data_IF_362432983618
#
_entry.id   IF_362432983618
#
_cell.length_a   1.000
_cell.length_b   1.000
_cell.length_c   1.000
_cell.angle_alpha   90.00
_cell.angle_beta   90.00
_cell.angle_gamma   90.00
#
_symmetry.space_group_name_H-M   'P 1'
#
loop_
_entity.id
_entity.type
_entity.pdbx_description
1 polymer ?
#
# COMPACT_ATOMS: atom_id res chain seq x y z
N UNK A 1 -0.31 -19.25 -11.08
CA UNK A 1 -0.14 -19.27 -9.31
C UNK A 1 0.91 -20.05 -8.49
N UNK A 2 0.40 -21.19 -8.46
CA UNK A 2 1.28 -22.48 -7.83
C UNK A 2 2.71 -21.93 -7.35
N UNK A 3 3.65 -21.44 -8.74
CA UNK A 3 5.51 -21.41 -8.57
C UNK A 3 5.67 -20.22 -7.32
N UNK A 4 4.79 -19.35 -7.15
CA UNK A 4 4.90 -18.11 -6.80
C UNK A 4 4.88 -18.69 -4.98
N UNK A 5 3.43 -18.97 -4.74
CA UNK A 5 3.38 -19.72 -3.87
C UNK A 5 4.80 -20.74 -3.16
N UNK A 6 5.27 -21.49 -3.71
CA UNK A 6 5.91 -22.86 -3.34
C UNK A 6 7.86 -21.69 -3.26
N UNK A 7 8.10 -20.68 -3.73
CA UNK A 7 8.99 -19.58 -3.39
C UNK A 7 8.60 -18.82 -2.43
N UNK A 8 7.50 -18.92 -1.52
CA UNK A 8 7.39 -17.67 -0.98
C UNK A 8 7.28 -16.59 -1.27
N UNK A 9 6.93 -16.38 -2.55
CA UNK A 9 6.80 -14.88 -3.25
C UNK A 9 5.10 -14.29 -3.56
N UNK A 10 4.52 -15.39 -2.91
CA UNK A 10 3.10 -14.88 -2.71
C UNK A 10 2.61 -15.88 -1.64
N UNK A 11 1.56 -14.77 -0.66
CA UNK A 11 1.59 -15.84 0.60
C UNK A 11 2.71 -15.76 1.28
N UNK A 12 4.04 -15.44 1.44
CA UNK A 12 5.04 -15.17 2.00
C UNK A 12 4.70 -14.45 3.05
N UNK A 13 5.59 -14.56 4.39
CA UNK A 13 4.94 -13.89 5.78
C UNK A 13 3.71 -13.70 6.49
N UNK A 14 2.70 -14.13 6.03
CA UNK A 14 1.45 -14.47 6.73
C UNK A 14 1.47 -14.90 7.78
N UNK A 15 0.60 -14.67 9.05
CA UNK A 15 0.73 -14.46 10.47
C UNK A 15 -0.55 -15.88 10.39
N UNK A 16 0.60 -17.11 10.36
CA UNK A 16 -0.28 -18.42 10.66
C UNK A 16 -1.43 -18.75 12.33
N UNK A 17 -2.29 -18.65 12.49
CA UNK A 17 -3.36 -18.92 13.08
C UNK A 17 -4.05 -20.81 12.97
N UNK A 18 -3.42 -21.33 13.88
CA UNK A 18 -3.47 -22.51 14.20
C UNK A 18 -4.09 -22.79 15.62
N UNK A 19 -3.77 -22.26 16.95
CA UNK A 19 -4.20 -22.56 17.80
C UNK A 19 -5.99 -22.35 18.17
N UNK A 20 -6.52 -22.96 18.74
CA UNK A 20 -7.74 -22.93 19.21
C UNK A 20 -8.31 -21.65 20.00
N UNK A 21 -7.64 -21.42 20.63
CA UNK A 21 -8.05 -19.84 21.45
C UNK A 21 -8.07 -18.62 20.45
N UNK A 22 -6.52 -18.87 19.38
CA UNK A 22 -6.86 -17.24 18.23
C UNK A 22 -7.96 -17.58 17.33
N UNK A 23 -8.13 -19.16 16.67
CA UNK A 23 -8.93 -19.00 16.09
C UNK A 23 -10.22 -18.62 16.43
N UNK A 24 -10.87 -19.03 17.66
CA UNK A 24 -11.98 -18.18 18.69
C UNK A 24 -12.20 -16.81 18.34
N UNK A 25 -11.13 -16.60 19.03
CA UNK A 25 -10.72 -14.85 18.74
C UNK A 25 -11.07 -13.96 17.47
N UNK A 26 -10.44 -14.46 16.71
CA UNK A 26 -10.77 -14.10 15.36
C UNK A 26 -11.86 -14.53 14.83
N UNK A 27 -12.70 -15.60 15.01
CA UNK A 27 -14.22 -15.97 14.76
C UNK A 27 -15.15 -15.02 15.34
N UNK A 28 -15.19 -14.75 16.69
CA UNK A 28 -15.57 -13.83 17.19
C UNK A 28 -15.61 -12.28 16.52
N UNK A 29 -14.00 -11.65 16.36
CA UNK A 29 -13.98 -10.48 15.50
C UNK A 29 -14.60 -10.32 14.14
N UNK A 30 -14.44 -11.29 13.33
CA UNK A 30 -14.87 -11.87 12.50
C UNK A 30 -16.88 -11.50 12.03
N UNK A 31 -17.34 -12.39 13.18
CA UNK A 31 -18.82 -12.12 13.54
C UNK A 31 -18.90 -10.72 13.54
N UNK A 32 -18.51 -10.23 14.74
CA UNK A 32 -18.83 -9.09 15.02
C UNK A 32 -18.80 -8.24 13.60
N UNK A 33 -17.58 -7.83 12.68
CA UNK A 33 -17.30 -7.11 11.70
C UNK A 33 -18.36 -7.22 10.74
N UNK A 34 -18.88 -9.14 9.95
CA UNK A 34 -19.01 -9.19 8.71
C UNK A 34 -20.27 -10.22 9.22
N UNK A 35 -20.74 -10.08 10.44
CA UNK A 35 -21.57 -11.60 10.38
C UNK A 35 -21.55 -12.77 10.09
N UNK A 36 -20.27 -13.19 9.67
CA UNK A 36 -19.97 -14.92 9.43
C UNK A 36 -18.74 -15.31 10.46
N UNK A 37 -18.67 -16.65 10.45
CA UNK A 37 -17.34 -17.15 11.12
C UNK A 37 -16.96 -18.46 10.16
N UNK A 38 -15.86 -18.15 9.90
CA UNK A 38 -15.00 -19.60 9.64
C UNK A 38 -14.82 -20.82 10.42
N UNK A 39 -15.14 -22.23 9.63
CA UNK A 39 -15.38 -23.42 10.29
C UNK A 39 -13.88 -23.92 10.21
N UNK A 40 -12.61 -23.18 9.46
CA UNK A 40 -11.48 -23.95 9.71
C UNK A 40 -11.01 -23.55 10.90
N UNK A 41 -9.87 -25.01 11.00
CA UNK A 41 -9.20 -25.15 12.37
C UNK A 41 -8.17 -24.43 12.43
N UNK A 42 -7.20 -23.91 11.06
CA UNK A 42 -6.01 -23.55 10.98
C UNK A 42 -6.28 -22.39 10.03
N UNK A 43 -5.50 -21.40 9.44
CA UNK A 43 -5.77 -20.51 8.27
C UNK A 43 -4.52 -19.15 8.77
N UNK A 44 -4.49 -18.38 6.96
CA UNK A 44 -3.21 -17.66 7.40
C UNK A 44 -4.17 -16.42 7.12
N UNK A 45 -3.78 -15.38 8.19
CA UNK A 45 -3.67 -13.67 8.22
C UNK A 45 -2.84 -12.93 7.06
N UNK A 46 -2.80 -11.55 6.98
CA UNK A 46 -2.02 -10.31 6.12
C UNK A 46 -2.43 -9.33 7.50
N UNK A 47 -1.75 -8.40 6.72
CA UNK A 47 -1.89 -7.42 7.38
C UNK A 47 -2.98 -6.55 8.37
N UNK A 48 -3.94 -6.95 7.72
CA UNK A 48 -5.47 -6.44 7.96
C UNK A 48 -6.02 -7.55 8.89
N UNK A 49 -5.67 -8.93 8.88
CA UNK A 49 -6.57 -10.43 9.41
C UNK A 49 -7.11 -10.44 8.56
N UNK A 50 -6.81 -10.57 6.93
CA UNK A 50 -7.47 -11.30 5.97
C UNK A 50 -6.90 -12.55 5.80
N UNK A 51 -7.70 -13.68 5.53
CA UNK A 51 -7.17 -14.86 5.22
C UNK A 51 -7.69 -15.41 3.76
N UNK A 52 -6.63 -15.41 2.75
CA UNK A 52 -7.31 -16.09 1.26
C UNK A 52 -7.82 -17.52 1.38
N UNK A 53 -7.89 -18.11 2.79
CA UNK A 53 -8.26 -19.67 3.19
C UNK A 53 -9.47 -19.10 3.41
N UNK A 54 -9.73 -18.14 4.27
CA UNK A 54 -11.20 -17.82 4.71
C UNK A 54 -12.05 -17.42 3.37
N UNK A 55 -11.64 -16.36 2.93
CA UNK A 55 -12.34 -15.76 1.43
C UNK A 55 -12.64 -16.62 0.39
N UNK A 56 -11.68 -17.83 0.50
CA UNK A 56 -12.30 -19.41 -0.82
C UNK A 56 -12.90 -20.14 0.33
N UNK A 57 -12.99 -20.57 1.11
CA UNK A 57 -14.20 -21.16 1.98
C UNK A 57 -15.62 -20.37 1.91
N UNK A 58 -15.71 -19.07 1.99
CA UNK A 58 -17.18 -18.21 1.63
C UNK A 58 -17.10 -17.50 0.61
N UNK A 59 -15.97 -17.78 -0.18
CA UNK A 59 -16.49 -17.32 -1.92
C UNK A 59 -16.58 -16.23 -1.73
N UNK A 60 -16.19 -15.30 -0.78
CA UNK A 60 -15.86 -14.08 -0.73
C UNK A 60 -14.73 -13.38 -0.39
N UNK A 61 -13.49 -13.15 -1.30
CA UNK A 61 -12.39 -12.40 -1.00
C UNK A 61 -12.54 -10.74 -0.59
N UNK A 62 -13.49 -10.42 -0.52
CA UNK A 62 -13.93 -8.56 0.00
C UNK A 62 -14.65 -8.95 1.34
N UNK A 63 -14.65 -10.57 1.99
CA UNK A 63 -15.15 -10.20 3.44
C UNK A 63 -15.08 -9.12 4.08
N UNK A 64 -13.68 -8.97 4.67
CA UNK A 64 -12.91 -7.70 5.55
C UNK A 64 -13.12 -6.43 4.78
N UNK A 65 -13.40 -6.13 3.64
CA UNK A 65 -13.45 -4.70 2.88
C UNK A 65 -14.63 -4.81 2.23
N UNK A 66 -15.74 -4.41 2.30
CA UNK A 66 -16.61 -4.49 1.78
C UNK A 66 -17.02 -3.25 0.64
N UNK A 67 -17.16 -3.52 -0.42
CA UNK A 67 -17.59 -2.97 -1.59
C UNK A 67 -16.36 -2.56 -1.76
N UNK A 68 -15.30 -3.08 -1.76
CA UNK A 68 -13.50 -2.77 -2.01
C UNK A 68 -13.14 -1.01 -1.19
N UNK A 69 -14.02 -0.63 -0.70
CA UNK A 69 -14.42 1.09 -0.40
C UNK A 69 -13.49 1.12 1.57
N UNK A 70 -14.48 0.59 2.44
CA UNK A 70 -13.72 1.25 3.90
C UNK A 70 -13.38 -0.26 4.25
N UNK A 71 -11.98 -0.39 4.18
CA UNK A 71 -11.32 -1.83 4.69
C UNK A 71 -11.42 -1.79 6.34
N UNK A 72 -11.71 -3.33 6.69
CA UNK A 72 -12.19 -3.71 7.98
C UNK A 72 -10.83 -4.73 8.52
N UNK A 73 -9.95 -4.22 9.67
CA UNK A 73 -9.04 -5.04 9.86
C UNK A 73 -9.61 -6.17 11.35
N UNK A 74 -8.42 -7.31 11.53
CA UNK A 74 -8.29 -7.83 12.90
C UNK A 74 -6.78 -7.84 12.91
N UNK A 75 -6.54 -7.49 14.20
CA UNK A 75 -5.27 -7.45 14.74
C UNK A 75 -5.59 -8.67 16.09
N UNK A 76 -4.89 -9.84 15.74
CA UNK A 76 -4.54 -11.06 16.89
C UNK A 76 -2.84 -10.43 17.57
N UNK A 77 -2.65 -9.82 16.23
CA UNK A 77 -1.04 -9.50 16.85
C UNK A 77 -0.38 -8.42 16.18
N UNK A 78 0.47 -7.74 17.21
CA UNK A 78 1.33 -6.00 16.22
C UNK A 78 2.71 -7.15 15.43
N UNK A 79 2.62 -8.61 15.70
CA UNK A 79 4.07 -8.91 14.69
C UNK A 79 3.09 -8.72 12.91
N UNK A 80 1.40 -8.50 12.40
CA UNK A 80 0.88 -8.13 11.35
C UNK A 80 1.83 -7.43 10.66
N UNK A 81 2.52 -6.25 11.55
CA UNK A 81 3.01 -5.28 10.75
C UNK A 81 4.19 -5.51 9.86
N UNK A 82 4.85 -6.60 9.85
CA UNK A 82 5.64 -7.32 9.11
C UNK A 82 4.60 -8.16 7.72
N UNK A 83 3.76 -8.65 7.99
CA UNK A 83 3.15 -9.32 7.10
C UNK A 83 2.91 -8.49 6.08
N UNK A 84 2.67 -9.43 4.51
CA UNK A 84 1.92 -8.40 3.55
C UNK A 84 0.66 -7.65 3.86
N UNK A 85 0.01 -6.74 2.77
CA UNK A 85 -1.43 -6.60 2.37
C UNK A 85 -1.53 -7.46 1.05
N UNK A 86 -2.89 -7.87 1.28
CA UNK A 86 -2.98 -8.70 0.26
C UNK A 86 -4.58 -8.03 -0.48
N UNK A 87 -5.02 -8.20 -1.86
CA UNK A 87 -6.04 -7.25 -2.21
C UNK A 87 -5.94 -5.86 -2.03
N UNK A 88 -5.17 -5.40 -2.26
CA UNK A 88 -5.27 -3.81 -2.18
C UNK A 88 -6.27 -3.06 -2.82
N UNK A 89 -7.06 -2.55 -2.26
CA UNK A 89 -7.68 -1.20 -3.16
C UNK A 89 -7.89 0.00 -3.09
N UNK A 90 -6.38 0.42 -2.33
CA UNK A 90 -5.73 1.45 -1.97
C UNK A 90 -4.06 2.12 -1.40
N UNK A 91 -3.62 1.89 -2.04
CA UNK A 91 -2.19 2.09 -2.17
C UNK A 91 -1.39 2.45 -0.75
N UNK A 92 -2.27 3.60 -0.13
CA UNK A 92 -2.21 4.25 1.45
C UNK A 92 -2.38 3.20 2.05
N UNK A 93 -3.39 2.26 2.36
CA UNK A 93 -4.01 1.33 3.07
C UNK A 93 -2.64 0.71 4.46
N UNK A 94 -1.48 0.07 3.43
CA UNK A 94 -0.66 -0.47 3.88
C UNK A 94 -0.13 0.65 5.16
N UNK A 95 0.51 1.28 4.36
CA UNK A 95 1.13 2.47 5.37
C UNK A 95 0.59 2.88 6.69
N UNK A 96 -1.18 3.10 6.46
CA UNK A 96 -1.59 3.25 7.42
C UNK A 96 -1.49 2.38 8.56
N UNK A 97 -2.08 1.15 7.88
CA UNK A 97 -1.98 0.04 9.04
C UNK A 97 -0.74 0.14 10.32
N UNK A 98 -0.01 -0.22 8.91
CA UNK A 98 1.64 -0.31 9.68
C UNK A 98 2.07 0.35 10.95
N UNK A 99 1.48 2.27 10.46
CA UNK A 99 1.86 3.57 10.92
C UNK A 99 0.84 3.35 12.56
N UNK A 100 -0.46 2.65 12.49
CA UNK A 100 -0.97 2.29 13.19
C UNK A 100 -1.01 1.15 14.46
N UNK A 101 -0.07 0.36 13.54
CA UNK A 101 0.20 -1.12 14.84
C UNK A 101 1.58 0.35 15.30
N UNK A 102 2.54 0.38 15.34
CA UNK A 102 3.64 1.02 15.11
C UNK A 102 3.40 2.15 16.05
N UNK A 103 2.54 3.19 16.32
CA UNK A 103 2.00 3.88 16.80
C UNK A 103 1.66 3.58 18.32
N UNK A 104 1.19 2.26 18.72
CA UNK A 104 0.07 2.04 19.22
C UNK A 104 0.89 0.51 20.06
N UNK A 105 1.77 0.28 19.77
CA UNK A 105 2.53 -0.86 19.65
C UNK A 105 2.63 -1.70 21.03
N UNK A 106 2.64 -1.14 21.56
CA UNK A 106 2.45 -1.41 23.76
C UNK A 106 0.70 -1.53 23.93
N UNK A 107 0.19 -0.67 23.83
CA UNK A 107 -1.13 -0.80 24.01
C UNK A 107 -1.31 -2.17 22.85
N UNK A 108 -1.44 -1.61 22.08
CA UNK A 108 -2.36 -3.10 20.82
C UNK A 108 -1.38 -4.67 22.00
N UNK A 109 -0.34 -4.62 21.82
CA UNK A 109 -0.05 -5.65 22.51
C UNK A 109 -0.64 -6.36 23.77
N UNK A 110 -0.92 -5.10 24.34
CA UNK A 110 -1.63 -5.50 25.89
C UNK A 110 -3.28 -6.19 26.05
N UNK A 111 -3.45 -5.46 24.98
CA UNK A 111 -5.00 -5.81 23.97
C UNK A 111 -5.02 -7.43 23.29
N UNK A 112 -3.92 -7.49 22.58
CA UNK A 112 -3.94 -8.44 21.28
C UNK A 112 -3.74 -9.62 22.58
N UNK A 113 -3.18 -9.58 23.10
CA UNK A 113 -2.82 -10.71 24.62
C UNK A 113 -4.17 -11.39 25.00
N UNK A 114 -5.37 -10.41 25.34
CA UNK A 114 -6.38 -10.85 25.67
C UNK A 114 -7.40 -11.10 24.83
N UNK A 115 -7.43 -10.26 23.67
CA UNK A 115 -8.51 -10.10 23.09
C UNK A 115 -8.06 -9.88 21.69
N UNK A 116 -9.27 -10.04 20.09
CA UNK A 116 -8.82 -9.69 19.43
C UNK A 116 -9.36 -7.84 19.48
N UNK A 117 -8.45 -7.03 18.53
CA UNK A 117 -8.90 -5.64 17.75
C UNK A 117 -9.05 -5.68 16.75
N UNK A 118 -10.41 -5.04 16.61
CA UNK A 118 -11.14 -4.58 15.14
C UNK A 118 -11.41 -3.73 15.15
N UNK A 119 -11.36 -3.29 14.03
CA UNK A 119 -11.45 -1.73 13.43
C UNK A 119 -12.10 -1.71 12.08
N UNK A 120 -11.98 -0.17 11.40
CA UNK A 120 -11.67 0.19 9.59
C UNK A 120 -11.20 1.17 9.69
N UNK A 121 -11.05 1.30 8.31
CA UNK A 121 -10.29 2.75 7.63
C UNK A 121 -11.43 3.31 7.22
N UNK A 122 -11.77 3.81 8.19
CA UNK A 122 -13.17 5.13 7.26
C UNK A 122 -12.91 6.07 6.75
N UNK A 123 -13.26 6.15 5.31
CA UNK A 123 -13.43 7.23 4.68
C UNK A 123 -14.15 8.04 4.55
N UNK A 124 -14.82 8.96 4.34
CA UNK A 124 -16.27 10.04 4.04
C UNK A 124 -17.00 9.56 2.61
N UNK A 125 -16.54 8.37 2.07
CA UNK A 125 -17.20 8.12 1.03
C UNK A 125 -17.27 6.56 0.72
N UNK A 126 -19.21 6.34 1.18
CA UNK A 126 -18.98 5.53 1.47
C UNK A 126 -19.81 4.03 0.47
N UNK A 127 -19.98 5.01 -1.01
CA UNK A 127 -20.12 4.29 -2.01
C UNK A 127 -19.19 4.54 -3.33
N UNK A 128 -18.49 3.90 -3.98
CA UNK A 128 -18.31 4.61 -5.12
C UNK A 128 -18.38 4.19 -6.56
N UNK A 129 -19.53 5.03 -7.19
CA UNK A 129 -20.63 4.67 -7.70
C UNK A 129 -19.85 5.70 -9.08
N UNK A 130 -19.05 6.82 -9.06
CA UNK A 130 -18.99 7.26 -9.50
C UNK A 130 -17.30 7.78 -9.68
N UNK A 131 -16.06 8.14 -10.76
CA UNK A 131 -14.63 8.83 -10.69
C UNK A 131 -15.06 9.71 -9.62
N UNK A 132 -15.34 10.80 -10.15
CA UNK A 132 -15.88 11.77 -9.17
C UNK A 132 -15.71 11.63 -7.77
N UNK A 133 -16.36 10.86 -6.55
CA UNK A 133 -16.68 10.12 -5.59
C UNK A 133 -15.16 10.00 -5.15
N UNK A 134 -13.91 9.82 -5.86
CA UNK A 134 -12.68 9.52 -5.75
C UNK A 134 -12.17 10.65 -5.20
N UNK A 135 -12.52 11.88 -5.34
CA UNK A 135 -11.97 13.44 -4.84
C UNK A 135 -12.49 13.55 -3.39
N UNK A 136 -13.48 12.68 -3.05
CA UNK A 136 -14.30 13.07 -1.86
C UNK A 136 -13.10 12.82 -0.68
N UNK A 137 -12.81 11.23 -1.18
CA UNK A 137 -11.60 11.24 -0.33
C UNK A 137 -10.68 12.10 0.04
N UNK A 138 -10.72 12.61 1.41
CA UNK A 138 -10.01 13.48 1.54
C UNK A 138 -8.95 13.46 3.17
N UNK A 139 -9.23 12.49 3.69
CA UNK A 139 -9.11 11.62 5.10
C UNK A 139 -8.90 10.48 5.59
N UNK A 140 -8.65 9.35 6.20
CA UNK A 140 -8.70 8.29 6.96
C UNK A 140 -8.33 8.04 7.69
N UNK A 141 -9.97 8.04 8.63
CA UNK A 141 -9.38 7.85 10.01
C UNK A 141 -9.39 6.31 10.63
N UNK A 142 -9.17 6.04 11.48
CA UNK A 142 -8.51 4.52 11.80
C UNK A 142 -9.45 4.58 13.04
N UNK A 143 -10.40 3.97 12.92
CA UNK A 143 -11.61 3.24 13.97
C UNK A 143 -10.99 1.99 14.64
N UNK A 144 -10.70 1.86 16.03
CA UNK A 144 -10.61 0.59 16.21
C UNK A 144 -11.03 0.23 17.90
N UNK A 145 -11.54 -0.87 18.25
CA UNK A 145 -11.86 -1.18 19.34
C UNK A 145 -11.73 -2.61 19.96
N UNK A 146 -11.91 -3.38 20.87
CA UNK A 146 -11.99 -5.02 21.19
C UNK A 146 -12.98 -5.01 20.72
N UNK A 147 -13.28 -6.61 21.15
CA UNK A 147 -14.74 -7.14 20.53
C UNK A 147 -15.86 -6.67 21.91
N UNK A 148 -15.30 -6.71 23.27
CA UNK A 148 -16.05 -6.62 24.12
C UNK A 148 -16.21 -5.17 24.44
N UNK A 149 -15.40 -3.68 23.71
CA UNK A 149 -15.74 -2.74 23.97
C UNK A 149 -14.84 -2.34 24.53
N UNK A 150 -13.60 -2.79 25.37
CA UNK A 150 -12.68 -2.40 26.44
C UNK A 150 -12.06 -1.48 26.08
N UNK A 151 -12.01 -0.62 25.26
CA UNK A 151 -11.35 0.26 24.79
C UNK A 151 -12.73 1.88 24.92
N UNK A 152 -13.49 1.65 23.84
CA UNK A 152 -14.68 2.41 24.83
C UNK A 152 -15.36 2.31 26.10
N UNK A 153 -15.24 1.54 26.54
CA UNK A 153 -15.56 1.71 28.21
C UNK A 153 -14.47 1.62 29.10
N UNK A 154 -13.34 1.85 28.58
CA UNK A 154 -12.40 2.26 29.61
C UNK A 154 -11.98 3.91 29.38
N UNK A 155 -12.44 4.07 27.64
CA UNK A 155 -12.59 5.38 27.81
C UNK A 155 -13.69 6.60 28.68
N UNK A 156 -14.78 5.55 28.67
CA UNK A 156 -15.86 6.40 30.10
C UNK A 156 -15.46 6.18 30.98
N UNK A 157 -14.84 4.86 31.75
CA UNK A 157 -14.82 4.90 33.23
C UNK A 157 -13.38 5.43 32.97
N UNK A 158 -12.52 6.43 32.65
CA UNK A 158 -11.67 7.52 32.46
C UNK A 158 -12.54 8.77 32.99
N UNK A 159 -13.21 9.28 32.18
CA UNK A 159 -14.26 10.14 32.20
C UNK A 159 -15.14 10.57 33.49
N UNK A 160 -15.11 9.45 33.89
CA UNK A 160 -16.14 9.14 34.92
C UNK A 160 -14.94 9.29 36.67
N UNK A 161 -14.03 8.97 36.52
CA UNK A 161 -13.15 9.10 37.18
C UNK A 161 -12.73 10.74 37.32
N UNK A 162 -12.42 11.58 36.09
CA UNK A 162 -12.37 12.45 36.20
C UNK A 162 -13.36 13.54 36.88
N UNK A 163 -14.85 12.69 36.11
CA UNK A 163 -16.15 13.68 37.21
C UNK A 163 -15.59 13.22 38.51
N UNK A 164 -15.44 12.20 38.78
CA UNK A 164 -15.85 12.07 40.30
C UNK A 164 -14.39 12.64 41.29
N UNK A 165 -13.45 13.12 40.51
CA UNK A 165 -12.52 13.79 41.20
C UNK A 165 -12.00 15.39 41.39
N UNK A 166 -13.24 15.62 39.82
CA UNK A 166 -13.43 17.44 40.18
C UNK A 166 -14.42 18.04 40.67
N UNK A 167 -16.37 16.89 40.73
CA UNK A 167 -17.06 17.32 41.07
C UNK A 167 -16.94 17.64 42.37
N UNK A 168 -17.34 19.09 43.22
CA UNK A 168 -17.70 18.83 44.19
C UNK A 168 -18.65 18.08 44.92
N UNK A 169 -18.59 16.90 45.84
CA UNK A 169 -19.40 15.57 46.15
C UNK A 169 -19.33 15.01 45.14
N UNK A 170 -18.80 14.86 44.25
CA UNK A 170 -18.22 13.06 43.08
C UNK A 170 -18.47 11.96 43.85
N UNK A 171 -18.04 12.08 45.04
CA UNK A 171 -17.27 11.12 46.34
C UNK A 171 -18.65 10.39 47.36
N UNK A 172 -19.63 11.18 46.77
CA UNK A 172 -21.39 10.54 47.30
C UNK A 172 -22.02 10.62 46.74
N UNK A 173 -21.68 10.22 45.18
CA UNK A 173 -22.87 10.21 44.17
C UNK A 173 -22.61 8.51 44.11
N UNK A 174 -23.69 7.91 44.73
CA UNK A 174 -23.64 6.42 44.37
C UNK A 174 -23.66 6.03 43.47
N UNK A 175 -24.73 6.81 42.63
CA UNK A 175 -24.91 6.00 41.05
C UNK A 175 -23.65 6.11 40.46
N UNK A 176 -22.53 7.29 40.31
CA UNK A 176 -21.57 7.27 39.63
C UNK A 176 -20.61 6.47 40.43
N UNK A 177 -20.28 6.12 41.61
CA UNK A 177 -19.54 5.07 42.17
C UNK A 177 -19.87 3.28 41.43
N UNK A 178 -21.39 3.70 41.49
CA UNK A 178 -21.69 1.82 40.80
C UNK A 178 -21.26 1.58 39.30
N UNK A 179 -21.74 2.62 38.75
CA UNK A 179 -21.27 2.59 37.46
C UNK A 179 -19.79 2.74 37.14
N UNK A 180 -18.75 3.53 37.45
CA UNK A 180 -17.23 2.98 37.66
C UNK A 180 -17.27 1.45 38.19
N UNK A 181 -17.74 1.13 39.02
CA UNK A 181 -17.44 -0.24 39.69
C UNK A 181 -18.03 -1.53 38.64
N UNK A 182 -19.24 -0.89 37.91
CA UNK A 182 -19.83 -1.65 36.68
C UNK A 182 -18.86 -2.04 35.44
N UNK A 183 -18.11 -1.02 35.03
CA UNK A 183 -16.97 -0.94 34.17
C UNK A 183 -15.85 -1.42 34.11
N UNK A 184 -15.86 -0.76 35.57
CA UNK A 184 -13.97 -1.91 35.88
C UNK A 184 -14.12 -2.99 35.96
N UNK A 185 -15.60 -3.83 36.40
CA UNK A 185 -15.19 -5.36 36.46
C UNK A 185 -15.11 -5.77 34.64
N UNK A 186 -15.51 -4.85 33.94
CA UNK A 186 -15.21 -5.29 32.75
C UNK A 186 -14.01 -4.94 31.79
N UNK A 187 -12.96 -3.86 32.50
CA UNK A 187 -11.80 -3.00 31.76
C UNK A 187 -10.89 -3.74 32.63
N UNK A 188 -11.09 -3.51 33.76
CA UNK A 188 -10.09 -3.82 34.66
C UNK A 188 -9.28 -2.51 35.36
N UNK A 189 -8.39 -2.70 35.80
CA UNK A 189 -7.74 -1.35 36.38
C UNK A 189 -7.00 -0.36 35.48
N UNK A 190 -7.81 0.40 34.99
CA UNK A 190 -7.53 1.49 33.43
C UNK A 190 -6.66 2.71 34.10
N UNK A 191 -6.84 2.76 35.78
CA UNK A 191 -5.85 3.85 35.82
C UNK A 191 -4.34 3.28 36.35
N UNK A 192 -3.53 1.77 36.16
CA UNK A 192 -2.57 0.93 35.99
C UNK A 192 -2.49 0.87 34.84
N UNK A 193 -2.79 0.79 34.02
CA UNK A 193 -2.85 0.41 32.33
C UNK A 193 -4.13 1.16 31.66
N UNK A 194 -3.73 2.42 31.14
CA UNK A 194 -4.83 3.07 30.54
C UNK A 194 -4.79 2.11 29.08
N UNK A 195 -6.22 1.77 28.69
CA UNK A 195 -6.72 1.36 27.70
C UNK A 195 -6.92 2.07 26.55
N UNK A 196 -5.93 3.26 25.99
CA UNK A 196 -6.92 3.87 25.23
C UNK A 196 -5.76 4.10 23.57
N UNK A 197 -6.64 3.69 22.40
CA UNK A 197 -6.81 3.88 21.26
C UNK A 197 -6.74 4.95 20.88
N UNK A 198 -5.93 6.26 20.66
CA UNK A 198 -6.29 7.23 19.74
C UNK A 198 -6.84 7.46 18.37
N UNK A 199 -7.80 7.88 18.23
CA UNK A 199 -8.17 7.64 16.88
C UNK A 199 -7.23 8.74 16.03
N UNK A 200 -6.64 7.66 14.63
CA UNK A 200 -5.75 8.18 13.80
C UNK A 200 -5.99 8.87 12.71
N UNK A 201 -5.94 9.70 12.14
CA UNK A 201 -6.95 10.46 11.49
C UNK A 201 -5.56 10.91 10.38
N UNK A 202 -5.29 10.51 9.03
CA UNK A 202 -4.36 10.40 7.76
C UNK A 202 -4.69 11.29 6.82
N UNK A 203 -3.96 12.00 6.31
CA UNK A 203 -4.24 12.81 5.08
C UNK A 203 -4.39 12.10 4.09
N UNK A 204 -5.20 11.76 2.83
CA UNK A 204 -5.39 11.13 1.81
C UNK A 204 -4.94 11.65 0.24
N UNK A 205 -4.27 12.53 -0.12
CA UNK A 205 -4.04 13.87 -1.17
C UNK A 205 -3.48 12.92 -2.21
N UNK A 206 -2.88 12.36 -2.44
CA UNK A 206 -2.08 11.23 -3.66
C UNK A 206 -1.97 10.21 -2.99
N UNK A 207 -2.86 9.19 -4.15
CA UNK A 207 -2.74 7.30 -3.98
C UNK A 207 -3.29 6.95 -5.30
N UNK A 208 -2.98 5.61 -5.64
CA UNK A 208 -3.90 4.94 -6.22
C UNK A 208 -4.79 4.08 -5.94
N UNK A 209 -6.01 3.71 -6.86
CA UNK A 209 -7.01 2.76 -6.40
C UNK A 209 -7.10 1.74 -7.42
N UNK A 210 -7.58 0.57 -7.45
CA UNK A 210 -8.06 -0.58 -8.41
C UNK A 210 -9.52 -0.15 -8.96
N UNK A 211 -10.40 0.61 -8.00
CA UNK A 211 -11.56 0.57 -8.73
C UNK A 211 -11.45 1.24 -10.01
N UNK A 212 -12.89 1.53 -10.82
CA UNK A 212 -12.83 2.07 -11.98
C UNK A 212 -11.34 1.90 -13.17
N UNK A 213 -11.00 0.28 -12.57
CA UNK A 213 -10.03 -0.30 -14.00
C UNK A 213 -8.33 -0.11 -13.12
N UNK A 214 -8.48 1.20 -12.33
CA UNK A 214 -7.32 1.59 -12.08
C UNK A 214 -7.04 3.35 -12.00
N UNK A 215 -6.84 4.11 -11.10
CA UNK A 215 -6.91 5.18 -11.51
C UNK A 215 -5.48 5.98 -10.50
N UNK A 216 -5.19 6.99 -10.59
CA UNK A 216 -3.81 7.36 -10.31
C UNK A 216 -4.59 8.65 -9.49
N UNK A 217 -4.26 9.51 -8.50
CA UNK A 217 -5.03 10.71 -8.11
C UNK A 217 -3.58 11.58 -7.29
N UNK A 218 -3.40 12.64 -7.75
CA UNK A 218 -2.52 13.43 -7.17
C UNK A 218 -2.94 14.95 -7.50
N UNK A 219 -3.18 15.67 -6.05
CA UNK A 219 -3.92 16.53 -5.81
C UNK A 219 -2.62 17.67 -4.66
N UNK A 220 -2.24 16.82 -4.11
CA UNK A 220 -0.62 17.80 -3.64
C UNK A 220 0.23 17.91 -4.38
N UNK A 221 0.35 18.09 -5.78
CA UNK A 221 1.55 18.48 -6.61
C UNK A 221 1.61 19.78 -7.16
N UNK A 222 2.42 20.38 -7.82
CA UNK A 222 2.17 21.82 -8.35
C UNK A 222 1.13 21.82 -9.69
N UNK A 223 1.03 20.45 -10.25
CA UNK A 223 0.23 20.35 -11.26
C UNK A 223 -0.94 19.46 -10.75
N UNK A 224 -2.03 19.36 -10.18
CA UNK A 224 -2.76 18.63 -10.04
C UNK A 224 -3.71 17.34 -11.11
N UNK A 225 -3.54 16.04 -10.94
CA UNK A 225 -3.98 15.60 -12.24
C UNK A 225 -4.63 13.85 -11.46
N UNK A 226 -5.40 13.29 -12.53
CA UNK A 226 -5.74 12.26 -12.23
C UNK A 226 -5.28 11.02 -13.59
N UNK A 227 -4.82 9.98 -13.38
CA UNK A 227 -4.49 9.12 -14.56
C UNK A 227 -4.72 8.10 -14.48
N UNK A 228 -5.68 7.59 -15.46
CA UNK A 228 -6.78 6.46 -15.99
C UNK A 228 -5.61 5.14 -16.34
N UNK A 229 -5.42 3.76 -15.94
CA UNK A 229 -5.00 2.77 -16.48
C UNK A 229 -5.64 2.61 -17.83
N UNK A 230 -7.27 3.05 -17.78
CA UNK A 230 -7.94 2.81 -18.62
C UNK A 230 -8.06 3.85 -19.80
N UNK A 231 -8.96 4.02 -20.97
CA UNK A 231 -9.26 5.30 -21.71
C UNK A 231 -9.50 6.16 -20.67
N UNK A 232 -8.66 7.43 -20.65
CA UNK A 232 -8.76 8.66 -19.93
C UNK A 232 -10.89 9.23 -19.47
N UNK A 233 -10.99 9.32 -21.00
CA UNK A 233 -12.49 9.45 -21.09
C UNK A 233 -13.46 8.83 -20.29
N UNK A 234 -12.92 7.75 -19.75
CA UNK A 234 -13.73 6.86 -18.74
C UNK A 234 -14.10 7.16 -17.87
N UNK A 235 -13.22 8.74 -17.17
CA UNK A 235 -13.28 9.38 -15.98
C UNK A 235 -14.43 10.21 -15.87
N UNK A 236 -14.67 10.59 -16.50
CA UNK A 236 -15.96 11.35 -16.92
C UNK A 236 -15.10 13.11 -16.65
N UNK A 237 -16.30 13.44 -15.80
CA UNK A 237 -15.77 14.93 -15.48
C UNK A 237 -15.20 14.73 -13.70
N UNK A 238 -13.64 15.34 -13.82
CA UNK A 238 -13.63 14.83 -12.41
C UNK A 238 -12.66 16.53 -12.02
N UNK A 239 -12.59 16.57 -10.59
CA UNK A 239 -12.37 18.00 -9.95
C UNK A 239 -10.62 18.14 -10.14
N UNK A 240 -10.47 17.91 -11.05
CA UNK A 240 -9.03 18.13 -11.13
C UNK A 240 -8.58 18.80 -12.91
N UNK A 241 -7.66 19.95 -13.49
CA UNK A 241 -7.40 20.53 -14.38
C UNK A 241 -6.73 19.22 -15.45
N UNK A 242 -6.21 18.29 -14.94
CA UNK A 242 -5.72 17.18 -15.76
C UNK A 242 -6.23 16.22 -15.85
N UNK A 243 -6.70 15.59 -17.08
CA UNK A 243 -7.26 14.31 -16.87
C UNK A 243 -5.88 13.36 -18.04
N UNK A 244 -5.47 12.12 -17.90
CA UNK A 244 -4.41 11.81 -18.85
C UNK A 244 -4.60 10.26 -18.53
N UNK A 245 -4.03 9.20 -19.50
CA UNK A 245 -4.10 7.79 -19.48
C UNK A 245 -2.65 7.10 -20.00
N UNK A 246 -2.50 6.13 -19.92
CA UNK A 246 -1.21 5.59 -19.82
C UNK A 246 -0.55 5.33 -21.38
N UNK A 247 -1.37 5.81 -22.12
CA UNK A 247 -1.32 5.79 -23.94
C UNK A 247 -0.89 7.62 -24.71
N UNK A 248 -0.83 8.48 -23.47
CA UNK A 248 -0.75 9.84 -23.44
C UNK A 248 0.84 9.92 -22.94
N UNK A 249 1.78 9.26 -23.60
CA UNK A 249 3.27 8.88 -23.39
C UNK A 249 3.79 10.22 -22.87
N UNK A 250 4.05 11.55 -24.40
CA UNK A 250 4.36 12.71 -23.72
C UNK A 250 3.99 13.51 -22.80
N UNK A 251 2.37 13.75 -22.48
CA UNK A 251 1.86 14.11 -21.21
C UNK A 251 2.00 14.01 -20.45
N UNK A 252 2.09 12.49 -20.01
CA UNK A 252 3.25 12.29 -19.05
C UNK A 252 4.34 12.10 -18.40
N UNK A 253 5.01 12.05 -19.53
CA UNK A 253 6.34 12.70 -19.08
C UNK A 253 6.71 14.15 -19.17
N UNK A 254 6.01 14.82 -19.55
CA UNK A 254 5.84 16.34 -19.17
C UNK A 254 5.08 16.45 -18.18
N UNK A 255 4.02 15.90 -17.54
CA UNK A 255 3.74 16.37 -16.05
C UNK A 255 4.61 15.63 -15.45
N UNK A 256 5.44 14.27 -15.56
CA UNK A 256 6.33 14.05 -14.19
C UNK A 256 7.27 14.87 -13.92
N UNK A 257 8.01 15.55 -15.23
CA UNK A 257 9.38 16.23 -14.82
C UNK A 257 8.64 17.86 -14.56
N UNK A 258 7.36 18.14 -14.91
CA UNK A 258 6.94 19.49 -14.15
C UNK A 258 6.86 19.73 -12.93
N UNK A 259 6.15 18.34 -12.20
CA UNK A 259 5.83 18.22 -11.13
C UNK A 259 7.36 17.48 -9.94
N UNK A 260 8.18 17.56 -11.00
CA UNK A 260 9.88 16.97 -10.18
C UNK A 260 9.40 16.08 -9.53
N UNK A 261 8.88 14.60 -10.13
CA UNK A 261 8.20 13.37 -10.07
C UNK A 261 9.58 12.14 -9.77
N UNK A 262 10.13 12.74 -11.41
CA UNK A 262 11.20 11.35 -11.35
C UNK A 262 12.56 12.11 -11.88
N UNK A 263 13.52 11.40 -11.93
CA UNK A 263 15.16 11.71 -12.12
C UNK A 263 15.21 10.29 -12.88
N UNK A 264 16.26 10.67 -13.96
CA UNK A 264 16.94 10.06 -14.86
C UNK A 264 17.66 8.56 -14.10
N UNK A 265 18.17 7.30 -13.87
CA UNK A 265 18.48 6.71 -12.99
C UNK A 265 19.65 6.76 -13.24
N UNK A 266 20.20 7.56 -14.38
CA UNK A 266 22.08 7.93 -14.87
C UNK A 266 22.51 8.83 -13.95
N UNK A 267 21.48 9.73 -13.76
CA UNK A 267 21.47 11.07 -12.93
C UNK A 267 21.51 10.67 -10.95
N UNK A 268 20.95 9.67 -10.49
CA UNK A 268 20.74 9.55 -9.31
C UNK A 268 21.71 8.99 -8.60
N UNK A 269 22.27 9.65 -7.31
CA UNK A 269 23.45 9.69 -6.33
C UNK A 269 23.37 8.05 -5.54
N UNK A 270 24.54 7.55 -5.59
CA UNK A 270 24.54 6.17 -4.76
C UNK A 270 23.73 5.39 -5.00
N UNK A 271 23.87 5.16 -6.81
CA UNK A 271 23.05 4.17 -7.19
C UNK A 271 23.98 3.09 -8.42
N UNK A 272 24.22 1.91 -8.06
CA UNK A 272 24.82 1.11 -9.74
C UNK A 272 23.97 1.46 -10.73
N UNK A 273 23.91 2.50 -11.44
CA UNK A 273 22.99 2.68 -13.37
C UNK A 273 23.00 1.25 -13.89
N UNK A 274 24.73 1.29 -14.19
CA UNK A 274 25.13 0.11 -14.87
C UNK A 274 23.99 -1.30 -14.66
N UNK A 275 24.34 -1.54 -13.39
CA UNK A 275 23.50 -3.08 -12.60
C UNK A 275 21.90 -2.83 -13.15
N UNK A 276 21.51 -1.78 -13.02
CA UNK A 276 20.27 -1.45 -13.32
C UNK A 276 20.03 -1.85 -14.50
N UNK A 277 20.34 -1.00 -15.34
CA UNK A 277 20.17 -1.05 -16.92
C UNK A 277 20.30 -2.04 -17.60
N UNK A 278 21.87 -2.68 -17.03
CA UNK A 278 21.65 -4.55 -17.39
C UNK A 278 20.25 -5.34 -17.04
N UNK A 279 19.77 -5.43 -16.16
CA UNK A 279 18.73 -6.08 -15.26
C UNK A 279 17.73 -5.59 -16.02
N UNK A 280 17.33 -4.62 -16.34
CA UNK A 280 16.16 -4.10 -17.15
C UNK A 280 16.04 -4.92 -18.38
N UNK A 281 17.44 -4.47 -18.81
CA UNK A 281 17.65 -5.11 -20.60
C UNK A 281 17.25 -6.62 -20.65
N UNK A 282 17.97 -7.42 -19.42
CA UNK A 282 17.81 -8.64 -19.23
C UNK A 282 16.01 -8.99 -18.81
N UNK A 283 15.14 -8.32 -18.86
CA UNK A 283 13.69 -9.03 -18.58
C UNK A 283 13.57 -8.56 -20.17
N UNK A 284 13.72 -7.81 -20.91
CA UNK A 284 13.31 -7.00 -21.55
C UNK A 284 13.67 -8.16 -23.18
N UNK A 285 14.87 -8.94 -22.99
CA UNK A 285 15.24 -9.76 -23.33
C UNK A 285 14.24 -11.38 -23.06
N UNK A 286 14.13 -11.25 -21.92
CA UNK A 286 13.22 -12.39 -21.20
C UNK A 286 11.79 -12.44 -22.10
N UNK A 287 11.35 -11.21 -21.99
CA UNK A 287 10.15 -10.62 -22.65
C UNK A 287 10.10 -11.34 -24.42
N UNK A 288 11.03 -10.47 -24.84
CA UNK A 288 10.86 -10.62 -26.58
C UNK A 288 11.18 -12.05 -27.00
N UNK A 289 11.98 -13.01 -26.33
CA UNK A 289 12.51 -14.44 -26.32
C UNK A 289 11.11 -15.03 -26.11
N UNK A 290 10.06 -14.81 -25.41
CA UNK A 290 8.83 -15.47 -25.14
C UNK A 290 8.07 -15.52 -26.49
N UNK A 291 7.81 -13.81 -26.77
CA UNK A 291 7.23 -13.50 -27.80
C UNK A 291 7.51 -14.20 -29.07
N UNK A 292 8.57 -14.31 -29.32
CA UNK A 292 9.27 -15.23 -30.67
C UNK A 292 9.50 -16.40 -30.39
N UNK A 293 9.32 -17.39 -28.93
CA UNK A 293 9.43 -18.77 -29.10
C UNK A 293 10.81 -19.22 -28.56
N UNK A 294 11.88 -18.16 -28.74
CA UNK A 294 13.16 -18.74 -28.53
C UNK A 294 13.52 -19.51 -27.09
N UNK A 295 14.32 -20.25 -27.33
CA UNK A 295 14.75 -21.16 -25.88
C UNK A 295 15.43 -20.21 -25.05
N UNK A 296 15.06 -19.83 -23.69
CA UNK A 296 16.29 -19.29 -22.83
C UNK A 296 17.62 -20.10 -22.34
N UNK A 297 17.04 -21.29 -22.06
CA UNK A 297 17.89 -22.21 -21.42
C UNK A 297 17.83 -22.03 -20.04
N UNK A 298 18.57 -21.86 -19.21
CA UNK A 298 18.72 -21.48 -17.87
C UNK A 298 18.66 -20.59 -17.32
N UNK A 299 18.44 -19.21 -18.17
CA UNK A 299 17.86 -18.23 -18.46
C UNK A 299 19.24 -17.19 -17.55
N UNK A 300 20.20 -17.31 -17.30
CA UNK A 300 21.16 -16.94 -16.95
C UNK A 300 21.76 -15.75 -17.63
N UNK A 301 22.49 -14.62 -17.00
CA UNK A 301 22.84 -13.61 -18.09
C UNK A 301 23.68 -14.00 -19.53
N UNK A 302 24.52 -15.86 -19.23
CA UNK A 302 24.91 -15.75 -20.28
C UNK A 302 24.48 -16.21 -21.72
N UNK A 303 22.88 -16.90 -21.31
CA UNK A 303 22.43 -17.88 -22.17
C UNK A 303 21.19 -16.27 -22.89
N UNK A 304 21.03 -15.57 -21.90
CA UNK A 304 20.59 -14.12 -22.68
C UNK A 304 21.15 -13.33 -23.12
N UNK A 305 22.26 -12.91 -23.43
CA UNK A 305 23.91 -12.67 -24.18
C UNK A 305 23.37 -13.57 -25.64
N UNK A 306 23.32 -14.57 -25.75
CA UNK A 306 23.08 -15.70 -26.96
C UNK A 306 21.77 -15.48 -27.61
N UNK A 307 20.57 -15.15 -27.14
CA UNK A 307 19.61 -14.97 -27.46
C UNK A 307 19.61 -13.56 -27.68
N UNK A 308 19.95 -12.35 -27.39
CA UNK A 308 20.73 -11.28 -27.82
C UNK A 308 21.44 -11.25 -29.23
N UNK A 309 21.95 -11.94 -29.55
CA UNK A 309 23.24 -12.22 -30.59
C UNK A 309 22.02 -13.03 -31.23
N UNK A 310 21.47 -13.63 -31.43
CA UNK A 310 20.06 -14.32 -32.35
C UNK A 310 19.69 -13.35 -32.75
N UNK A 311 18.84 -12.68 -31.99
CA UNK A 311 17.61 -11.50 -32.33
C UNK A 311 18.40 -10.40 -33.20
N UNK A 312 19.71 -9.85 -32.87
CA UNK A 312 20.38 -9.04 -33.70
C UNK A 312 19.61 -8.08 -33.90
N UNK A 313 19.04 -8.03 -35.33
CA UNK A 313 18.24 -6.83 -36.05
C UNK A 313 16.65 -6.68 -35.55
N UNK A 314 16.57 -7.40 -34.83
CA UNK A 314 15.22 -8.01 -34.40
C UNK A 314 14.93 -7.91 -32.55
N UNK A 315 15.75 -6.79 -32.27
CA UNK A 315 16.09 -6.56 -31.18
C UNK A 315 14.90 -5.33 -30.43
N UNK A 316 14.25 -5.32 -29.58
CA UNK A 316 12.89 -4.44 -29.23
C UNK A 316 13.54 -3.22 -29.09
N UNK A 317 13.04 -1.90 -29.61
CA UNK A 317 13.22 -0.10 -29.31
C UNK A 317 13.57 -0.01 -27.89
N UNK A 318 13.07 -0.71 -26.98
CA UNK A 318 13.38 -0.67 -25.44
C UNK A 318 14.88 -1.17 -25.12
N UNK A 319 14.89 -2.27 -25.79
CA UNK A 319 16.47 -2.64 -25.20
C UNK A 319 17.87 -1.80 -26.27
N UNK A 320 17.06 -1.12 -27.39
CA UNK A 320 18.19 -0.73 -27.80
C UNK A 320 18.86 0.47 -27.34
N UNK A 321 17.46 1.26 -27.08
CA UNK A 321 17.53 2.91 -26.15
C UNK A 321 18.55 2.36 -24.77
N UNK A 322 18.33 1.35 -24.37
CA UNK A 322 18.84 0.80 -22.74
C UNK A 322 20.30 0.64 -22.93
N UNK A 323 20.22 -0.19 -23.99
CA UNK A 323 21.71 -0.60 -24.72
C UNK A 323 22.49 0.63 -24.76
N UNK A 324 22.26 2.12 -25.69
CA UNK A 324 22.70 2.73 -25.90
C UNK A 324 23.16 3.89 -24.34
N UNK A 325 22.31 3.81 -23.85
CA UNK A 325 22.36 4.48 -22.76
C UNK A 325 23.26 3.66 -21.86
N UNK A 326 23.50 2.40 -21.98
CA UNK A 326 24.86 1.59 -20.44
C UNK A 326 25.91 1.47 -21.64
N UNK A 327 26.02 1.63 -22.70
CA UNK A 327 27.21 2.34 -23.65
C UNK A 327 27.90 3.60 -23.07
N UNK A 328 26.72 4.47 -22.89
CA UNK A 328 27.61 5.82 -22.33
C UNK A 328 27.88 5.76 -21.19
N UNK A 329 27.18 5.08 -20.12
CA UNK A 329 27.47 4.72 -18.53
C UNK A 329 29.13 3.83 -18.44
N UNK A 330 28.98 2.83 -19.18
CA UNK A 330 30.65 2.34 -19.03
C UNK A 330 31.33 2.46 -19.90
N UNK A 331 31.53 3.16 -21.02
CA UNK A 331 32.25 3.08 -22.07
C UNK A 331 32.03 4.76 -22.79
N UNK A 332 31.80 5.36 -22.23
CA UNK A 332 32.02 7.15 -22.27
C UNK A 332 31.74 7.45 -23.61
N UNK A 333 30.47 6.56 -23.77
CA UNK A 333 29.86 6.78 -25.69
C UNK A 333 29.04 7.64 -25.52
N UNK A 334 28.76 8.49 -26.98
CA UNK A 334 27.85 9.36 -26.93
C UNK A 334 26.41 9.51 -26.09
N UNK A 335 25.87 10.52 -25.70
CA UNK A 335 24.77 10.48 -25.04
C UNK A 335 23.67 9.94 -25.95
N UNK A 336 22.86 9.30 -25.25
CA UNK A 336 21.47 8.67 -26.02
C UNK A 336 20.45 10.07 -26.45
N UNK A 337 19.84 9.99 -27.80
CA UNK A 337 18.63 10.57 -28.03
C UNK A 337 17.60 9.40 -27.85
N UNK A 338 17.10 9.87 -26.36
CA UNK A 338 15.91 8.73 -25.68
C UNK A 338 14.55 10.25 -25.63
N UNK A 339 13.79 10.57 -26.39
CA UNK A 339 12.50 11.86 -26.05
C UNK A 339 11.76 10.52 -25.47
N UNK A 340 10.80 11.44 -25.33
CA UNK A 340 9.35 10.43 -24.09
C UNK A 340 8.65 9.85 -25.31
N UNK A 341 8.82 9.93 -26.21
CA UNK A 341 7.86 8.99 -27.01
C UNK A 341 8.88 7.51 -27.47
N UNK A 342 10.16 7.84 -27.24
CA UNK A 342 10.81 6.57 -27.49
C UNK A 342 10.03 5.46 -26.45
N UNK A 343 9.92 4.13 -26.49
CA UNK A 343 10.02 2.78 -25.92
C UNK A 343 10.73 3.02 -24.85
N UNK A 344 12.11 3.29 -24.28
CA UNK A 344 13.15 2.81 -23.72
C UNK A 344 12.70 4.18 -22.63
N UNK A 345 11.87 5.12 -22.84
CA UNK A 345 12.23 6.33 -22.16
C UNK A 345 11.87 6.48 -20.75
N UNK A 346 10.62 5.64 -20.28
CA UNK A 346 10.07 5.14 -18.57
C UNK A 346 11.34 4.24 -17.93
N UNK A 347 11.94 3.63 -19.17
CA UNK A 347 12.56 2.26 -18.34
C UNK A 347 13.68 3.01 -17.92
N UNK A 348 14.28 4.41 -18.60
CA UNK A 348 15.58 5.37 -18.06
C UNK A 348 15.26 6.49 -16.45
N UNK A 349 13.67 6.26 -16.20
CA UNK A 349 13.86 6.99 -15.12
C UNK A 349 12.90 5.84 -13.77
N UNK A 350 13.33 6.63 -12.46
CA UNK A 350 12.59 6.32 -11.22
C UNK A 350 12.12 7.54 -10.98
N UNK A 351 11.31 7.16 -9.41
CA UNK A 351 10.41 8.05 -8.88
C UNK A 351 12.18 8.86 -7.67
N UNK A 352 12.24 10.31 -7.67
CA UNK A 352 12.42 11.44 -6.87
C UNK A 352 12.37 10.68 -5.61
N UNK A 353 13.30 10.97 -4.67
CA UNK A 353 13.07 11.20 -3.10
C UNK A 353 12.11 12.09 -2.73
N UNK A 354 11.00 11.84 -1.97
CA UNK A 354 9.63 12.46 -1.54
C UNK A 354 8.39 11.47 -1.31
N UNK A 355 7.61 12.32 -0.96
CA UNK A 355 6.03 11.74 -0.13
C UNK A 355 5.37 10.79 -1.06
N UNK A 356 5.41 11.14 -2.83
CA UNK A 356 4.98 10.36 -3.59
C UNK A 356 6.22 9.27 -4.24
N UNK A 357 7.31 8.94 -3.78
CA UNK A 357 7.91 8.25 -3.83
C UNK A 357 7.18 7.05 -4.69
N UNK A 358 6.72 6.17 -3.36
CA UNK A 358 6.33 4.86 -3.89
C UNK A 358 5.25 4.59 -4.84
N UNK A 359 4.01 5.97 -4.78
CA UNK A 359 3.25 6.07 -5.76
C UNK A 359 3.80 6.05 -6.94
N UNK A 360 4.78 7.29 -7.26
CA UNK A 360 5.65 7.25 -8.99
C UNK A 360 6.00 6.16 -9.54
N UNK A 361 6.87 5.90 -8.66
CA UNK A 361 7.20 3.89 -9.06
C UNK A 361 6.22 3.16 -9.11
N UNK A 362 4.89 2.88 -8.70
CA UNK A 362 4.09 2.26 -8.77
C UNK A 362 3.44 2.64 -10.18
N UNK A 363 3.59 3.99 -10.76
CA UNK A 363 2.60 4.65 -12.00
C UNK A 363 4.27 4.51 -13.23
N UNK A 364 5.12 4.11 -12.94
CA UNK A 364 6.60 3.89 -13.50
C UNK A 364 5.97 1.97 -13.82
N UNK A 365 5.94 1.13 -12.75
CA UNK A 365 5.80 -0.35 -13.44
C UNK A 365 4.76 -0.27 -14.45
N UNK A 366 3.84 0.62 -14.46
CA UNK A 366 2.59 0.44 -15.49
C UNK A 366 3.34 0.62 -16.79
N UNK A 367 3.93 2.18 -16.77
CA UNK A 367 4.63 2.39 -18.22
C UNK A 367 5.69 1.48 -18.51
N UNK A 368 6.95 0.79 -17.79
CA UNK A 368 7.52 -0.23 -17.73
C UNK A 368 7.14 -1.48 -17.57
N UNK A 369 6.27 -1.95 -18.49
CA UNK A 369 6.19 -3.44 -17.83
C UNK A 369 6.73 -4.59 -17.50
N UNK A 370 7.82 -4.34 -18.68
CA UNK A 370 8.95 -5.23 -18.42
C UNK A 370 10.11 -5.61 -17.33
N UNK A 371 9.93 -4.91 -16.64
CA UNK A 371 10.58 -4.36 -15.53
C UNK A 371 10.04 -4.89 -14.13
N UNK A 372 9.78 -6.38 -14.37
CA UNK A 372 9.31 -7.25 -13.49
C UNK A 372 9.57 -6.97 -11.68
N UNK A 373 10.96 -6.79 -11.66
CA UNK A 373 11.09 -6.68 -10.23
C UNK A 373 10.59 -5.36 -9.78
N UNK A 374 10.72 -4.49 -10.33
CA UNK A 374 10.25 -3.41 -9.63
C UNK A 374 8.11 -3.44 -9.73
N UNK A 375 7.72 -4.04 -10.70
CA UNK A 375 6.71 -3.90 -10.72
C UNK A 375 6.01 -5.02 -9.60
N UNK A 376 6.78 -6.27 -9.15
CA UNK A 376 6.94 -7.29 -8.15
C UNK A 376 6.95 -6.39 -6.56
N UNK A 377 7.87 -5.30 -6.98
CA UNK A 377 8.08 -4.79 -5.02
C UNK A 377 7.12 -3.74 -4.95
N UNK A 378 6.64 -2.78 -6.13
CA UNK A 378 5.67 -1.50 -5.47
C UNK A 378 4.31 -1.79 -6.33
N UNK A 379 3.84 -3.21 -6.93
CA UNK A 379 2.38 -3.12 -7.32
C UNK A 379 2.28 -4.56 -7.68
N UNK A 380 1.97 -4.92 -6.44
CA UNK A 380 1.48 -6.49 -6.68
C UNK A 380 0.29 -7.01 -7.43
N UNK A 381 -0.49 -5.90 -7.26
CA UNK A 381 -1.72 -6.40 -8.07
C UNK A 381 -1.75 -6.22 -9.69
N UNK A 382 -0.90 -5.60 -10.14
CA UNK A 382 -0.33 -5.73 -11.45
C UNK A 382 0.67 -6.69 -11.57
N UNK A 383 1.52 -6.86 -10.95
CA UNK A 383 2.03 -8.03 -11.30
C UNK A 383 1.46 -9.52 -11.34
N UNK A 384 0.27 -9.70 -10.24
CA UNK A 384 -0.40 -11.06 -10.27
C UNK A 384 -1.49 -10.98 -11.23
N UNK A 385 -2.16 -9.93 -11.88
CA UNK A 385 -2.67 -10.32 -12.79
C UNK A 385 -2.06 -10.23 -14.19
N UNK A 386 -0.73 -10.15 -14.39
CA UNK A 386 0.10 -9.82 -15.98
C UNK A 386 0.92 -11.33 -15.57
N UNK A 387 1.19 -11.85 -13.93
CA UNK A 387 2.11 -13.09 -14.45
C UNK A 387 0.68 -14.31 -14.54
N UNK A 388 -0.45 -14.15 -14.08
CA UNK A 388 -1.23 -15.14 -14.83
C UNK A 388 -1.45 -15.19 -15.97
N UNK A 389 -1.16 -14.36 -17.24
CA UNK A 389 -1.82 -14.62 -18.39
C UNK A 389 -0.13 -14.60 -18.82
N UNK A 390 0.94 -14.77 -18.63
CA UNK A 390 2.47 -14.92 -18.92
C UNK A 390 2.23 -17.08 -19.43
N UNK A 391 3.49 -16.72 -20.52
CA UNK A 391 3.61 -18.43 -20.58
C UNK A 391 4.04 -19.06 -19.00
N UNK A 392 4.20 -20.31 -19.49
CA UNK A 392 4.85 -21.09 -17.98
C UNK A 392 5.95 -21.04 -18.29
N UNK A 393 7.00 -20.70 -19.75
CA UNK A 393 8.35 -20.36 -19.69
C UNK A 393 8.76 -18.98 -18.85
N UNK A 394 7.78 -18.01 -19.51
CA UNK A 394 8.21 -16.72 -18.42
C UNK A 394 7.86 -16.78 -16.90
N UNK A 395 6.81 -17.41 -16.82
CA UNK A 395 6.36 -18.05 -15.19
C UNK A 395 7.57 -18.16 -14.58
N UNK A 396 8.28 -19.47 -14.97
CA UNK A 396 8.86 -20.14 -14.84
C UNK A 396 10.15 -18.73 -14.34
N UNK A 397 10.81 -18.42 -15.01
CA UNK A 397 11.96 -17.95 -15.48
C UNK A 397 11.43 -16.42 -14.18
N UNK A 398 10.78 -15.80 -14.23
CA UNK A 398 10.51 -14.71 -13.14
C UNK A 398 10.37 -14.79 -11.95
N UNK A 399 10.17 -16.35 -11.44
CA UNK A 399 9.95 -17.28 -10.05
C UNK A 399 11.06 -17.66 -9.67
N UNK A 400 12.01 -18.05 -10.38
CA UNK A 400 13.23 -18.50 -10.24
C UNK A 400 14.30 -17.25 -10.24
N UNK A 401 13.89 -16.24 -10.70
CA UNK A 401 14.14 -14.73 -10.65
C UNK A 401 14.28 -14.38 -9.41
N UNK A 402 13.49 -13.87 -9.04
CA UNK A 402 12.69 -13.55 -8.02
C UNK A 402 13.24 -14.19 -6.82
N UNK A 403 13.17 -15.38 -6.20
CA UNK A 403 13.20 -16.70 -5.54
C UNK A 403 15.23 -16.18 -5.20
N UNK A 404 15.74 -16.40 -6.50
CA UNK A 404 17.18 -16.33 -6.21
C UNK A 404 18.00 -14.63 -5.94
N UNK A 405 17.16 -13.71 -6.32
CA UNK A 405 18.08 -12.31 -6.47
C UNK A 405 16.94 -11.35 -5.58
N UNK A 406 15.74 -11.69 -5.22
CA UNK A 406 15.23 -10.70 -4.46
C UNK A 406 15.34 -11.57 -3.01
N UNK A 407 15.05 -12.65 -3.02
CA UNK A 407 14.28 -12.86 -1.31
C UNK A 407 15.51 -13.22 -0.58
N UNK A 408 16.54 -13.45 -1.37
CA UNK A 408 18.22 -13.52 -0.97
C UNK A 408 18.92 -11.89 0.04
N UNK A 409 17.78 -10.97 -1.28
CA UNK A 409 18.66 -9.55 -0.47
C UNK A 409 17.54 -8.13 -1.20
N UNK A 410 16.69 -8.49 0.11
CA UNK A 410 15.82 -7.34 -0.09
C UNK A 410 15.38 -6.24 -0.10
N UNK A 411 16.55 -5.95 0.96
CA UNK A 411 16.84 -4.40 1.47
C UNK A 411 17.99 -3.81 -0.14
N UNK A 412 19.12 -4.75 0.01
CA UNK A 412 19.86 -4.35 -1.45
C UNK A 412 19.08 -4.33 -2.73
N UNK A 413 18.37 -5.06 -3.07
CA UNK A 413 18.02 -4.66 -4.22
C UNK A 413 16.39 -3.65 -4.34
N UNK A 414 16.19 -3.24 -3.11
CA UNK A 414 14.98 -1.85 -2.84
C UNK A 414 15.78 -0.69 -3.03
N UNK A 415 17.03 -0.41 -1.97
CA UNK A 415 18.09 0.24 -1.80
C UNK A 415 18.79 0.60 -3.65
N UNK A 416 19.17 -0.11 -4.22
CA UNK A 416 19.48 -0.17 -5.51
C UNK A 416 18.45 0.55 -6.56
N UNK A 417 17.10 0.01 -6.38
CA UNK A 417 16.71 0.53 -7.58
C UNK A 417 15.60 1.88 -7.40
N UNK A 418 15.61 2.26 -5.60
CA UNK A 418 15.32 3.29 -5.46
C UNK A 418 15.92 4.40 -4.52
N UNK A 419 17.16 3.97 -4.14
CA UNK A 419 18.50 4.93 -3.51
C UNK A 419 17.78 4.13 -1.76
N UNK A 420 18.97 4.95 -1.20
CA UNK A 420 18.63 4.76 0.39
C UNK A 420 17.37 5.17 0.74
N UNK A 421 16.50 4.03 1.02
CA UNK A 421 15.24 4.26 1.78
C UNK A 421 15.91 5.09 3.17
N UNK A 422 15.19 6.34 3.42
CA UNK A 422 14.98 6.22 4.89
C UNK A 422 14.79 5.16 5.74
N UNK A 423 15.42 4.86 6.88
CA UNK A 423 15.46 3.83 7.65
C UNK A 423 13.61 3.91 7.56
N UNK A 424 13.38 2.77 7.93
CA UNK A 424 11.88 2.09 8.52
C UNK A 424 11.79 2.48 9.74
N UNK A 425 13.07 3.32 10.45
CA UNK A 425 13.08 3.97 11.34
C UNK A 425 13.16 5.72 10.81
N UNK A 426 12.30 6.49 11.39
CA UNK A 426 12.11 8.26 11.03
C UNK A 426 11.19 8.47 9.97
N UNK A 427 9.98 8.67 9.95
CA UNK A 427 9.48 10.13 10.15
C UNK A 427 9.37 11.42 9.10
N UNK A 428 9.91 11.04 8.48
CA UNK A 428 9.79 11.85 6.53
C UNK A 428 9.32 11.28 5.69
N UNK A 429 8.02 11.41 5.87
CA UNK A 429 7.08 11.93 4.77
C UNK A 429 6.52 13.06 5.35
N UNK A 430 5.86 14.19 3.82
CA UNK A 430 6.06 15.53 4.43
C UNK A 430 4.42 15.96 4.88
N UNK A 431 3.50 14.58 4.34
CA UNK A 431 2.22 14.83 4.83
C UNK A 431 1.80 13.93 6.34
N UNK A 432 3.06 13.30 6.52
CA UNK A 432 2.90 12.65 7.59
C UNK A 432 4.03 12.91 9.01
N UNK A 433 4.71 14.21 8.74
CA UNK A 433 5.46 14.43 9.94
C UNK A 433 4.50 15.29 10.92
N UNK A 434 3.49 16.09 10.16
CA UNK A 434 2.13 16.54 11.16
C UNK A 434 1.88 15.85 12.07
N UNK A 435 1.83 14.20 11.92
CA UNK A 435 1.22 13.71 13.19
C UNK A 435 -0.45 13.47 13.01
N UNK A 436 -0.86 12.75 13.51
CA UNK A 436 -2.30 12.53 13.56
C UNK A 436 -2.98 13.82 14.02
N UNK A 437 -3.93 14.78 13.37
CA UNK A 437 -4.07 16.27 13.75
C UNK A 437 -4.82 15.48 15.11
N UNK A 438 -5.00 16.14 16.33
CA UNK A 438 -6.41 15.75 17.25
C UNK A 438 -7.84 16.16 16.29
N UNK A 439 -8.41 15.14 17.30
CA UNK A 439 -9.68 15.09 16.58
C UNK A 439 -10.39 16.68 17.20
N UNK A 440 -10.91 17.91 16.15
CA UNK A 440 -11.19 18.63 16.84
C UNK A 440 -12.45 18.79 17.35
N UNK A 441 -13.19 18.13 18.81
CA UNK A 441 -14.32 17.92 19.48
C UNK A 441 -15.24 19.21 18.65
N UNK A 442 -16.39 18.67 18.18
CA UNK A 442 -17.36 19.80 18.06
C UNK A 442 -17.76 20.32 18.89
N UNK A 443 -17.18 22.03 19.17
CA UNK A 443 -17.63 22.42 19.87
C UNK A 443 -16.70 23.98 20.11
N UNK A 444 -17.34 24.76 19.52
CA UNK A 444 -16.82 26.52 19.48
C UNK A 444 -15.68 26.73 18.45
N UNK A 445 -16.42 26.84 17.36
CA UNK A 445 -15.58 27.89 16.55
C UNK A 445 -16.64 28.99 16.65
N UNK A 446 -16.56 30.26 16.00
CA UNK A 446 -17.19 31.69 16.54
C UNK A 446 -18.38 31.22 15.67
N UNK A 447 -19.70 31.52 16.16
CA UNK A 447 -21.06 31.26 15.55
C UNK A 447 -21.01 32.65 14.84
N UNK A 448 -20.80 32.93 13.31
CA UNK A 448 -21.60 33.62 12.18
C UNK A 448 -22.64 33.10 11.98
N UNK A 449 -23.69 33.82 12.05
CA UNK A 449 -25.14 32.98 11.51
C UNK A 449 -24.96 33.72 10.24
N UNK A 450 -26.11 32.70 9.52
CA UNK A 450 -26.24 32.89 7.53
C UNK A 450 -27.30 34.65 7.69
N UNK A 451 -27.11 35.05 8.68
CA UNK A 451 -27.59 37.14 8.69
C UNK A 451 -26.39 37.92 8.97
N UNK A 452 -25.98 38.59 8.05
CA UNK A 452 -24.75 39.16 8.18
C UNK A 452 -24.43 40.46 9.45
N UNK A 453 -23.62 40.18 10.03
CA UNK A 453 -23.29 41.58 11.17
C UNK A 453 -22.29 42.56 10.37
N UNK A 454 -22.77 43.90 10.08
CA UNK A 454 -21.94 44.96 9.53
C UNK A 454 -20.79 45.32 10.70
N UNK A 455 -19.89 45.45 10.88
CA UNK A 455 -19.25 47.20 10.80
C UNK A 455 -18.06 46.72 10.57
#
# INVERSE_FOLDING_TARGET
MKRLIQRGLMFGNLIEVSSPALVERYNRAMLHLTGKTTSLTDFHIDLAGYSPEIGDELDDHLYLNPNGANRQFILLTTAQKDAPLLNIKFSTSRGILTQFIERNEAQLFALTARDAVAGELQNSVYAFDTPAKLFDIRQVTVEADTIGGHVADAGKLAKLIERFRQEPDGWRDDVLVAEMIGLAKKTGDVTRVPIHLPAMTFSQSNFWTSHFGGVYIFRDVRFPAAISTLDWRSLGVVPVPQVMDLTLRNQLADWLDRNNLVEPIVRARGTDAAAILRQKMDFILVDAADRLGIEVGDARRTELRKVAYKLGSALPEEFLGLAALLRWVEAGGGWPKITSEHPAYFYTLRAKPGADRDLVNMLLSELAPMDVRQMFIVHKELFYAQYATWSERKKTYVADFLAREYQVDREGARTALFGPEPGMDEMHRPQMAEGPKPSRSAGRGPAVGPWGGRR
#
